data_IF_920066818754
#
_entry.id   IF_920066818754
#
_cell.length_a   1.000
_cell.length_b   1.000
_cell.length_c   1.000
_cell.angle_alpha   90.00
_cell.angle_beta   90.00
_cell.angle_gamma   90.00
#
_symmetry.space_group_name_H-M   'P 1'
#
loop_
_entity.id
_entity.type
_entity.pdbx_description
1 polymer ?
#
# COMPACT_ATOMS: atom_id res chain seq x y z
N UNK A 1 0.96 -21.07 -14.00
CA UNK A 1 1.82 -20.99 -15.76
C UNK A 1 3.36 -21.63 -15.13
N UNK A 2 3.85 -22.23 -16.39
CA UNK A 2 5.48 -22.66 -15.88
C UNK A 2 6.45 -21.52 -16.08
N UNK A 3 7.35 -21.23 -15.04
CA UNK A 3 7.99 -20.04 -14.82
C UNK A 3 9.51 -20.78 -15.55
N UNK A 4 9.81 -22.18 -15.22
CA UNK A 4 10.90 -23.04 -15.19
C UNK A 4 11.16 -23.28 -16.77
N UNK A 5 10.38 -23.83 -17.57
CA UNK A 5 10.32 -23.98 -19.06
C UNK A 5 9.25 -23.37 -19.93
N UNK A 6 8.84 -22.32 -19.71
CA UNK A 6 8.47 -20.98 -20.10
C UNK A 6 8.94 -20.47 -21.09
N UNK A 7 8.32 -19.53 -22.27
CA UNK A 7 8.82 -18.57 -22.65
C UNK A 7 9.40 -17.44 -21.91
N UNK A 8 10.21 -16.88 -21.80
CA UNK A 8 10.80 -16.06 -20.98
C UNK A 8 9.92 -14.55 -21.34
N UNK A 9 10.02 -14.22 -22.63
CA UNK A 9 8.84 -12.78 -23.66
C UNK A 9 7.75 -12.50 -22.72
N UNK A 10 6.81 -13.48 -22.93
CA UNK A 10 4.90 -13.25 -22.81
C UNK A 10 5.30 -13.39 -20.82
N UNK A 11 5.74 -14.09 -20.18
CA UNK A 11 5.97 -13.82 -18.57
C UNK A 11 6.68 -12.91 -17.98
N UNK A 12 7.58 -12.39 -18.89
CA UNK A 12 8.23 -11.02 -18.59
C UNK A 12 7.09 -10.11 -18.79
N UNK A 13 6.42 -9.22 -20.09
CA UNK A 13 5.10 -8.76 -20.28
C UNK A 13 3.87 -8.65 -19.11
N UNK A 14 3.73 -10.36 -19.53
CA UNK A 14 2.46 -10.59 -17.73
C UNK A 14 3.18 -9.81 -16.78
N UNK A 15 3.59 -10.28 -16.23
CA UNK A 15 4.31 -9.12 -14.78
C UNK A 15 4.41 -7.73 -14.90
N UNK A 16 5.16 -7.29 -16.45
CA UNK A 16 5.25 -6.27 -16.27
C UNK A 16 3.88 -4.88 -16.58
N UNK A 17 3.02 -5.77 -17.82
CA UNK A 17 1.75 -5.05 -17.66
C UNK A 17 0.98 -5.13 -16.33
N UNK A 18 0.82 -6.18 -15.47
CA UNK A 18 0.41 -6.32 -14.03
C UNK A 18 0.86 -5.10 -13.03
N UNK A 19 2.11 -5.09 -13.76
CA UNK A 19 2.81 -3.79 -12.60
C UNK A 19 2.34 -2.92 -12.70
N UNK A 20 3.14 -1.95 -14.22
CA UNK A 20 2.56 -1.13 -14.90
C UNK A 20 1.03 -0.28 -14.67
N UNK A 21 0.30 -1.39 -14.84
CA UNK A 21 -1.33 -1.11 -15.31
C UNK A 21 -1.80 -0.75 -13.55
N UNK A 22 -1.02 -1.54 -12.36
CA UNK A 22 -1.29 -0.82 -10.94
C UNK A 22 -0.87 -0.07 -10.77
N UNK A 23 0.67 0.58 -10.88
CA UNK A 23 0.93 1.69 -10.79
C UNK A 23 0.11 2.84 -11.42
N UNK A 24 -0.30 2.45 -12.89
CA UNK A 24 -0.70 3.98 -13.38
C UNK A 24 -2.37 4.38 -12.88
N UNK A 25 -2.50 3.31 -12.13
CA UNK A 25 -4.18 3.13 -11.59
C UNK A 25 -3.84 4.09 -10.49
N UNK A 26 -2.84 3.93 -9.60
CA UNK A 26 -2.46 4.43 -8.14
C UNK A 26 -2.44 5.98 -8.33
N UNK A 27 -1.49 6.30 -9.47
CA UNK A 27 -1.34 7.69 -10.08
C UNK A 27 -2.87 8.11 -10.36
N UNK A 28 -3.52 7.65 -11.06
CA UNK A 28 -4.34 8.33 -11.47
C UNK A 28 -5.13 8.78 -10.49
N UNK A 29 -5.74 7.37 -9.63
CA UNK A 29 -6.99 8.09 -7.99
C UNK A 29 -6.09 9.06 -7.07
N UNK A 30 -4.86 8.96 -7.28
CA UNK A 30 -4.15 10.09 -6.26
C UNK A 30 -4.14 11.47 -7.06
N UNK A 31 -4.15 11.55 -8.13
CA UNK A 31 -4.23 12.86 -9.08
C UNK A 31 -5.75 12.97 -8.88
N UNK A 32 -7.45 12.23 -8.95
CA UNK A 32 -8.39 12.25 -9.11
C UNK A 32 -8.57 13.28 -7.67
N UNK A 33 -7.80 12.37 -6.49
CA UNK A 33 -8.05 12.35 -5.13
C UNK A 33 -8.20 14.14 -4.56
N UNK A 34 -6.44 14.48 -5.16
CA UNK A 34 -5.96 15.86 -5.10
C UNK A 34 -6.69 16.89 -5.61
N UNK A 35 -7.52 16.60 -6.85
CA UNK A 35 -8.24 17.67 -7.74
C UNK A 35 -9.79 18.13 -6.94
N UNK A 36 -10.25 16.65 -6.68
CA UNK A 36 -11.40 16.79 -5.85
C UNK A 36 -11.57 17.23 -4.89
N UNK A 37 -10.34 16.85 -3.54
CA UNK A 37 -10.01 17.73 -2.45
C UNK A 37 -9.87 19.54 -2.95
N UNK A 38 -9.65 19.94 -4.13
CA UNK A 38 -8.80 21.16 -4.46
C UNK A 38 -9.97 22.01 -4.96
N UNK A 39 -10.87 21.02 -5.42
CA UNK A 39 -12.04 21.87 -5.75
C UNK A 39 -12.77 22.53 -4.64
N UNK A 40 -12.81 21.22 -3.39
CA UNK A 40 -14.28 21.31 -2.48
C UNK A 40 -13.12 22.04 -1.28
N UNK A 41 -12.04 22.41 -0.77
CA UNK A 41 -11.20 22.89 0.08
C UNK A 41 -10.40 23.56 -0.02
N UNK A 42 -10.02 23.87 -1.28
CA UNK A 42 -9.24 24.97 -1.97
C UNK A 42 -7.75 24.58 -1.94
N UNK A 43 -6.99 25.05 -1.93
CA UNK A 43 -5.00 25.43 -1.27
C UNK A 43 -5.09 24.55 -0.06
N UNK A 44 -5.82 25.21 0.97
CA UNK A 44 -5.72 24.52 2.04
C UNK A 44 -5.87 22.69 2.21
N UNK A 45 -6.77 22.82 1.39
CA UNK A 45 -7.20 21.43 1.57
C UNK A 45 -6.16 20.45 0.53
N UNK A 46 -5.49 20.49 -0.23
CA UNK A 46 -4.69 20.32 -0.93
C UNK A 46 -3.11 20.16 0.01
N UNK A 47 -3.03 21.46 0.54
CA UNK A 47 -1.79 21.83 1.33
C UNK A 47 -1.73 20.62 2.50
N UNK A 48 -2.78 20.44 3.16
CA UNK A 48 -3.53 19.57 4.25
C UNK A 48 -3.25 17.71 3.77
N UNK A 49 -3.32 17.77 2.53
CA UNK A 49 -3.46 16.31 2.08
C UNK A 49 -1.39 15.98 1.73
N UNK A 50 -0.93 17.18 1.46
CA UNK A 50 0.23 17.71 1.20
C UNK A 50 1.30 16.64 2.71
N UNK A 51 0.74 17.53 3.45
CA UNK A 51 1.44 16.99 5.00
C UNK A 51 1.02 15.80 5.55
N UNK A 52 -0.24 15.10 5.03
CA UNK A 52 -0.75 14.07 5.31
C UNK A 52 0.20 12.39 4.58
N UNK A 53 0.66 13.10 3.13
CA UNK A 53 0.75 12.17 2.58
C UNK A 53 2.47 11.47 3.01
N UNK A 54 2.84 11.78 3.89
CA UNK A 54 4.74 10.76 3.94
C UNK A 54 4.00 10.39 4.62
N UNK A 55 3.27 10.23 6.05
CA UNK A 55 2.48 9.21 7.19
C UNK A 55 1.99 8.00 6.10
N UNK A 56 1.43 8.35 5.02
CA UNK A 56 0.59 7.24 4.07
C UNK A 56 1.86 6.40 3.75
N UNK A 57 2.76 7.41 2.83
CA UNK A 57 3.96 7.20 2.29
C UNK A 57 5.13 5.70 3.48
N UNK A 58 5.25 6.24 4.42
CA UNK A 58 5.79 5.18 5.81
C UNK A 58 4.78 3.75 5.90
N UNK A 59 3.79 3.86 6.19
CA UNK A 59 2.78 2.53 6.07
C UNK A 59 3.08 1.78 5.06
N UNK A 60 2.39 2.48 3.12
CA UNK A 60 2.72 2.13 2.09
C UNK A 60 4.39 0.97 2.51
N UNK A 61 5.60 1.59 2.61
CA UNK A 61 7.01 1.14 3.40
C UNK A 61 7.23 0.21 3.55
N UNK A 62 6.46 0.10 5.08
CA UNK A 62 6.45 -1.10 5.94
C UNK A 62 5.65 -2.08 5.77
N UNK A 63 4.72 -1.70 4.82
CA UNK A 63 3.85 -2.88 4.06
C UNK A 63 4.77 -3.94 2.78
N UNK A 64 5.49 -2.66 1.90
CA UNK A 64 6.15 -3.30 1.31
C UNK A 64 7.36 -4.16 1.66
N UNK A 65 7.89 -3.59 2.85
CA UNK A 65 9.30 -4.08 3.46
C UNK A 65 8.96 -5.52 4.00
N UNK A 66 7.92 -6.05 4.42
CA UNK A 66 7.44 -7.07 4.87
C UNK A 66 6.85 -7.87 3.96
N UNK A 67 5.96 -7.31 2.37
CA UNK A 67 5.81 -8.19 2.12
C UNK A 67 6.80 -8.48 0.73
N UNK A 68 7.88 -7.94 0.08
CA UNK A 68 8.47 -7.89 -0.44
C UNK A 68 9.97 -8.56 0.41
N UNK A 69 10.21 -8.78 0.91
CA UNK A 69 11.00 -8.82 2.29
C UNK A 69 10.98 -10.64 2.00
N UNK A 70 9.31 -10.94 2.63
CA UNK A 70 8.54 -12.02 3.14
C UNK A 70 9.11 -13.26 1.68
N UNK A 71 8.19 -12.44 0.55
CA UNK A 71 7.57 -12.93 -0.61
C UNK A 71 9.09 -13.14 -1.45
N UNK A 72 9.81 -12.50 -1.89
CA UNK A 72 11.56 -12.95 -2.57
C UNK A 72 11.81 -14.28 -1.89
N UNK A 73 11.92 -13.77 -0.44
CA UNK A 73 12.33 -15.47 0.24
C UNK A 73 12.05 -16.56 0.19
N UNK A 74 10.04 -16.54 0.17
CA UNK A 74 9.00 -17.90 0.09
C UNK A 74 9.28 -18.17 -1.52
N UNK A 75 9.24 -17.61 -2.75
CA UNK A 75 9.47 -18.24 -4.14
C UNK A 75 10.44 -18.12 -4.30
N UNK A 76 12.19 -17.97 -3.35
CA UNK A 76 13.26 -18.77 -3.87
C UNK A 76 13.26 -19.90 -3.37
N UNK A 77 12.63 -19.85 -1.98
CA UNK A 77 13.10 -21.18 -1.39
C UNK A 77 11.98 -22.30 -1.74
N UNK A 78 10.75 -21.86 -2.95
CA UNK A 78 9.91 -22.75 -3.31
C UNK A 78 10.61 -23.33 -4.52
N UNK A 79 11.32 -22.21 -5.47
CA UNK A 79 11.56 -22.77 -6.13
C UNK A 79 13.21 -23.86 -6.35
N UNK A 80 13.90 -23.75 -5.82
CA UNK A 80 14.83 -24.99 -4.97
C UNK A 80 14.19 -25.81 -4.41
N UNK A 81 14.55 -27.35 -5.37
CA UNK A 81 13.83 -28.79 -5.31
C UNK A 81 14.56 -29.31 -4.67
N UNK A 82 16.29 -28.81 -4.34
CA UNK A 82 17.20 -29.52 -3.45
C UNK A 82 17.15 -29.19 -1.74
N UNK A 83 15.91 -28.52 -1.41
CA UNK A 83 16.09 -27.95 0.02
C UNK A 83 14.71 -28.57 0.06
N UNK A 84 13.95 -29.94 0.58
CA UNK A 84 12.76 -30.41 1.13
C UNK A 84 12.86 -30.10 2.36
N UNK A 85 13.54 -29.86 3.11
CA UNK A 85 13.57 -29.49 4.45
C UNK A 85 13.31 -28.27 4.88
N UNK A 86 13.02 -26.99 3.72
CA UNK A 86 12.13 -25.48 4.64
C UNK A 86 10.64 -25.76 4.01
N UNK A 87 9.87 -25.44 5.20
CA UNK A 87 8.55 -24.93 4.52
C UNK A 87 8.49 -23.41 4.03
N UNK A 88 8.57 -23.55 3.07
CA UNK A 88 7.95 -21.97 2.48
C UNK A 88 6.74 -21.25 3.17
N UNK A 89 5.85 -21.97 3.77
CA UNK A 89 5.09 -21.24 4.50
C UNK A 89 5.68 -20.48 6.21
N UNK A 90 6.66 -21.06 6.29
CA UNK A 90 7.17 -20.67 7.33
C UNK A 90 7.66 -18.95 7.54
N UNK A 91 8.18 -18.38 6.02
CA UNK A 91 8.28 -16.77 5.67
C UNK A 91 7.39 -16.26 5.73
N UNK A 92 6.37 -17.11 4.70
CA UNK A 92 4.81 -15.87 5.11
C UNK A 92 4.76 -16.00 6.58
N UNK A 93 4.61 -17.03 7.27
CA UNK A 93 4.27 -16.97 8.47
C UNK A 93 4.92 -15.69 9.52
N UNK A 94 5.98 -15.38 9.04
CA UNK A 94 6.97 -14.49 9.59
C UNK A 94 6.97 -12.92 8.65
N UNK A 95 6.27 -12.82 7.85
CA UNK A 95 6.07 -11.75 7.07
C UNK A 95 4.66 -11.05 8.11
N UNK A 96 3.56 -12.26 8.30
CA UNK A 96 2.49 -11.72 9.07
C UNK A 96 3.02 -11.31 10.37
N UNK A 97 3.35 -12.37 10.79
CA UNK A 97 3.81 -11.61 12.25
C UNK A 97 4.40 -10.11 12.45
N UNK A 98 5.16 -10.04 11.23
CA UNK A 98 6.20 -8.98 11.61
C UNK A 98 5.33 -7.66 10.78
N UNK A 99 4.48 -7.90 10.03
CA UNK A 99 3.12 -7.26 9.70
C UNK A 99 2.44 -6.70 11.12
N UNK A 100 2.27 -7.65 11.53
CA UNK A 100 1.31 -7.23 12.68
C UNK A 100 1.75 -6.14 14.05
N UNK A 101 3.09 -6.62 13.78
CA UNK A 101 4.04 -5.87 14.94
C UNK A 101 4.05 -4.67 14.02
N UNK A 102 4.54 -4.19 13.20
CA UNK A 102 4.65 -3.40 12.41
C UNK A 102 3.44 -2.32 12.53
N UNK A 103 2.24 -2.65 12.03
CA UNK A 103 1.06 -2.57 11.94
C UNK A 103 0.48 -1.64 13.39
N UNK A 104 0.90 -2.51 14.03
CA UNK A 104 0.36 -2.62 15.88
C UNK A 104 1.21 -0.94 16.02
N UNK A 105 2.69 -0.64 15.71
CA UNK A 105 3.50 0.18 16.32
C UNK A 105 3.11 1.24 15.66
N UNK A 106 3.22 1.25 14.29
CA UNK A 106 2.36 2.89 13.30
C UNK A 106 1.07 2.97 13.76
N UNK A 107 0.22 2.10 13.90
CA UNK A 107 -1.12 2.10 14.58
C UNK A 107 -1.10 3.30 16.03
N UNK A 108 -0.42 2.71 17.17
CA UNK A 108 -0.01 3.44 18.20
C UNK A 108 0.44 4.29 18.18
N UNK A 109 1.51 4.91 17.02
CA UNK A 109 2.40 5.96 17.13
C UNK A 109 1.58 7.18 16.21
N UNK A 110 0.78 6.89 15.44
CA UNK A 110 -0.19 7.77 15.12
C UNK A 110 -1.07 8.43 15.89
N UNK A 111 -1.90 7.26 16.41
CA UNK A 111 -3.18 7.56 17.73
C UNK A 111 -2.56 8.35 18.79
N UNK A 112 -1.13 8.27 19.29
CA UNK A 112 -0.97 8.53 20.40
C UNK A 112 0.37 10.60 19.59
N UNK A 113 0.69 10.28 18.83
CA UNK A 113 1.45 11.27 18.41
C UNK A 113 1.13 12.08 16.82
N UNK A 114 -0.47 12.08 16.58
CA UNK A 114 -0.97 12.55 15.24
C UNK A 114 -0.35 14.34 15.26
N UNK A 115 -0.50 15.23 16.17
CA UNK A 115 -0.19 16.57 16.28
C UNK A 115 1.29 16.74 15.92
N UNK A 116 2.39 16.21 16.91
CA UNK A 116 4.02 16.31 16.64
C UNK A 116 4.16 15.32 14.87
N UNK A 117 3.43 14.81 14.73
CA UNK A 117 3.61 13.49 13.42
C UNK A 117 3.38 14.81 12.05
N UNK A 118 1.96 15.89 12.10
CA UNK A 118 1.90 16.32 10.99
C UNK A 118 2.65 17.84 11.35
N UNK A 119 2.39 18.35 12.41
CA UNK A 119 3.90 19.51 12.69
C UNK A 119 5.18 19.42 11.93
N UNK A 120 5.80 18.04 12.65
CA UNK A 120 6.95 17.48 11.93
C UNK A 120 7.36 17.60 9.95
N UNK A 121 6.20 17.24 9.70
CA UNK A 121 5.81 17.10 8.63
C UNK A 121 5.28 18.34 7.70
N UNK A 122 5.14 19.70 8.36
CA UNK A 122 4.62 20.82 8.08
C UNK A 122 3.91 21.00 8.00
N UNK A 123 3.01 20.83 9.10
CA UNK A 123 1.68 21.75 9.36
C UNK A 123 1.88 22.81 10.20
N UNK A 124 1.17 24.05 9.97
CA UNK A 124 1.14 25.06 10.81
C UNK A 124 0.07 24.92 11.65
N UNK A 125 -0.23 26.24 12.44
CA UNK A 125 -1.22 26.48 13.06
C UNK A 125 -2.52 26.55 12.22
N UNK A 126 -2.48 26.79 10.92
CA UNK A 126 -3.76 26.97 10.00
C UNK A 126 -4.59 25.65 9.64
N UNK A 127 -2.78 24.95 9.13
CA UNK A 127 -3.46 23.76 8.41
C UNK A 127 -3.51 22.48 9.05
N UNK A 128 -3.55 22.59 10.63
CA UNK A 128 -2.86 21.35 11.87
C UNK A 128 -4.37 20.77 11.89
N UNK A 129 -5.43 21.40 11.97
CA UNK A 129 -6.67 21.10 12.59
C UNK A 129 -7.42 20.34 10.67
N UNK A 130 -7.55 20.75 10.02
CA UNK A 130 -7.81 20.56 8.40
C UNK A 130 -6.57 19.37 8.49
N UNK A 131 -5.53 19.00 8.59
CA UNK A 131 -4.67 17.91 8.48
C UNK A 131 -4.85 16.38 9.30
N UNK A 132 -5.45 17.34 10.62
CA UNK A 132 -5.17 16.17 11.55
C UNK A 132 -7.29 15.63 11.35
N UNK A 133 -8.27 16.34 10.48
CA UNK A 133 -9.47 15.27 10.12
C UNK A 133 -9.27 14.71 8.78
N UNK A 134 -8.17 14.67 8.06
CA UNK A 134 -7.97 14.14 7.00
C UNK A 134 -7.12 12.53 7.48
N UNK A 135 -6.40 12.63 8.71
CA UNK A 135 -5.79 11.93 9.08
C UNK A 135 -6.71 10.69 10.38
N UNK A 136 -7.95 11.26 10.68
CA UNK A 136 -8.27 10.70 11.04
C UNK A 136 -9.31 9.59 10.83
N UNK A 137 -9.55 9.65 9.48
CA UNK A 137 -10.13 8.22 8.59
C UNK A 137 -9.14 7.05 8.76
N UNK A 138 -8.21 7.85 8.30
CA UNK A 138 -6.78 6.97 8.15
C UNK A 138 -6.65 6.17 9.58
N UNK A 139 -6.41 7.00 10.52
CA UNK A 139 -5.91 5.90 11.66
C UNK A 139 -6.72 4.56 11.80
N UNK A 140 -7.78 4.65 11.30
CA UNK A 140 -8.83 3.26 11.28
C UNK A 140 -8.40 2.51 10.44
N UNK A 141 -7.98 2.75 9.39
CA UNK A 141 -7.34 1.53 8.29
C UNK A 141 -5.93 1.26 7.91
N UNK A 142 -5.15 2.30 8.46
CA UNK A 142 -3.68 1.63 9.17
C UNK A 142 -3.62 0.25 8.96
N UNK A 143 -3.93 -0.62 10.10
CA UNK A 143 -3.46 -2.19 9.57
C UNK A 143 -4.09 -2.63 9.00
N UNK A 144 -5.07 -2.09 7.69
CA UNK A 144 -5.58 -3.25 6.71
C UNK A 144 -4.46 -2.72 5.58
N UNK A 145 -4.51 -1.48 5.27
CA UNK A 145 -3.69 -1.10 4.46
C UNK A 145 -2.39 -1.54 4.20
N UNK A 146 -1.47 -1.18 5.52
CA UNK A 146 -0.32 -2.57 5.70
C UNK A 146 -0.63 -3.84 5.47
N UNK A 147 -0.98 -4.50 5.57
CA UNK A 147 -1.71 -5.83 5.48
C UNK A 147 -1.81 -6.19 3.86
N UNK A 148 -2.69 -5.43 3.13
CA UNK A 148 -2.89 -4.87 1.64
C UNK A 148 -1.58 -5.18 1.24
N UNK A 149 -0.47 -4.29 1.67
CA UNK A 149 0.81 -4.07 0.52
C UNK A 149 1.17 -5.31 0.65
N UNK A 150 1.55 -5.78 1.59
CA UNK A 150 2.32 -7.61 2.21
C UNK A 150 1.43 -8.33 1.33
N UNK A 151 -0.07 -8.52 1.30
CA UNK A 151 -0.56 -9.53 0.90
C UNK A 151 -0.21 -9.60 -0.75
N UNK A 152 -0.49 -8.34 -1.25
CA UNK A 152 -0.42 -7.59 -2.60
C UNK A 152 1.45 -8.17 -3.24
N UNK A 153 2.43 -7.90 -2.63
CA UNK A 153 2.91 -8.79 -2.63
C UNK A 153 3.14 -9.98 -3.13
N UNK A 154 2.94 -10.44 -2.03
CA UNK A 154 2.72 -12.31 -2.16
C UNK A 154 2.23 -12.96 -3.21
N UNK A 155 0.93 -12.21 -2.92
CA UNK A 155 0.12 -12.71 -4.38
C UNK A 155 1.04 -12.85 -5.89
N UNK A 156 1.80 -11.46 -5.99
CA UNK A 156 2.72 -11.39 -7.55
C UNK A 156 3.83 -12.53 -7.25
N UNK A 157 4.30 -12.37 -5.91
CA UNK A 157 5.35 -13.95 -6.48
C UNK A 157 5.10 -14.89 -5.47
N UNK A 158 3.91 -15.64 -5.52
CA UNK A 158 3.08 -17.02 -6.02
C UNK A 158 2.45 -16.95 -7.39
N UNK A 159 3.36 -16.02 -8.74
CA UNK A 159 2.17 -16.60 -9.67
C UNK A 159 1.13 -15.95 -10.18
N UNK A 160 -0.07 -14.87 -9.01
CA UNK A 160 -0.98 -14.65 -9.41
C UNK A 160 -0.86 -13.40 -9.45
N UNK A 161 -0.18 -12.38 -10.22
CA UNK A 161 0.32 -11.17 -10.39
C UNK A 161 -1.31 -10.19 -10.84
N UNK A 162 -2.39 -10.90 -11.71
CA UNK A 162 -3.26 -10.74 -12.05
C UNK A 162 -4.49 -10.51 -10.84
N UNK A 163 -4.24 -11.22 -9.69
CA UNK A 163 -5.16 -10.84 -8.46
C UNK A 163 -4.92 -9.88 -7.53
N UNK A 164 -3.10 -9.59 -7.96
CA UNK A 164 -2.92 -8.33 -6.95
C UNK A 164 -3.51 -6.80 -7.53
N UNK A 165 -3.34 -7.22 -9.10
CA UNK A 165 -3.77 -5.97 -9.93
C UNK A 165 -5.05 -5.69 -9.87
N UNK A 166 -6.20 -7.02 -10.02
CA UNK A 166 -7.35 -6.19 -10.07
C UNK A 166 -8.00 -6.05 -8.47
N UNK A 167 -7.05 -6.04 -7.07
CA UNK A 167 -7.22 -5.93 -6.25
C UNK A 167 -7.11 -4.26 -6.15
N UNK A 168 -5.88 -3.76 -6.54
CA UNK A 168 -5.64 -2.56 -6.65
C UNK A 168 -6.75 -2.22 -7.52
N UNK A 169 -6.65 -2.17 -8.56
CA UNK A 169 -8.05 -1.55 -9.61
C UNK A 169 -9.53 -1.57 -8.83
N UNK A 170 -10.14 -2.97 -8.42
CA UNK A 170 -10.88 -2.69 -7.33
C UNK A 170 -11.10 -1.61 -6.50
N UNK A 171 -9.99 -1.12 -5.65
CA UNK A 171 -9.51 -0.21 -4.48
C UNK A 171 -9.72 1.24 -5.07
N UNK A 172 -8.96 1.15 -5.96
CA UNK A 172 -8.84 2.26 -6.77
C UNK A 172 -10.45 3.56 -7.45
N UNK A 173 -11.15 2.08 -7.89
CA UNK A 173 -12.69 2.29 -9.00
C UNK A 173 -13.64 2.63 -7.59
N UNK A 174 -12.90 1.86 -6.21
CA UNK A 174 -13.69 2.29 -5.02
C UNK A 174 -13.62 3.56 -3.80
N UNK A 175 -12.22 3.93 -4.46
CA UNK A 175 -11.82 5.41 -3.91
C UNK A 175 -12.99 5.87 -4.50
N UNK A 176 -12.34 6.31 -6.24
CA UNK A 176 -12.96 7.49 -6.98
C UNK A 176 -13.88 8.06 -7.07
N UNK A 177 -15.32 6.58 -6.96
CA UNK A 177 -16.75 6.77 -6.27
C UNK A 177 -17.13 7.18 -5.06
N UNK A 178 -15.96 6.37 -4.12
CA UNK A 178 -16.46 7.29 -2.37
C UNK A 178 -15.68 8.68 -2.62
N UNK A 179 -14.63 9.06 -3.65
CA UNK A 179 -14.87 10.91 -2.89
C UNK A 179 -15.59 11.18 -3.74
N UNK A 180 -16.43 10.80 -4.90
CA UNK A 180 -17.45 11.43 -5.64
C UNK A 180 -18.53 11.70 -4.60
N UNK A 181 -18.83 10.55 -3.50
CA UNK A 181 -20.06 10.65 -2.92
C UNK A 181 -19.88 11.42 -2.10
N UNK A 182 -18.32 11.04 -1.30
CA UNK A 182 -18.54 11.80 0.20
C UNK A 182 -18.56 13.11 -0.14
N UNK A 183 -17.15 13.80 -0.86
CA UNK A 183 -16.82 15.13 -0.84
C UNK A 183 -17.95 16.08 -1.89
N UNK A 184 -18.90 15.43 -2.44
CA UNK A 184 -20.02 16.34 -3.38
C UNK A 184 -21.29 15.62 -3.33
#
# INVERSE_FOLDING_TARGET
MNLLNGNIKPIYFKYFSAAFGSAMITSVYSLVDMAMVGQYQGPDGTAALAVVAPVWNIIYSLGLLMGIGGSVIFSTVRGQETQKSRNENEYFTVAVIGSVILAFVSWAAIIFFDKPILLFFGADSSLLSLAESYLTPVKAVIPLFLFNQMLAAFLRNDNHPELATASVLAGGLFNVVGDYIFVF
#
